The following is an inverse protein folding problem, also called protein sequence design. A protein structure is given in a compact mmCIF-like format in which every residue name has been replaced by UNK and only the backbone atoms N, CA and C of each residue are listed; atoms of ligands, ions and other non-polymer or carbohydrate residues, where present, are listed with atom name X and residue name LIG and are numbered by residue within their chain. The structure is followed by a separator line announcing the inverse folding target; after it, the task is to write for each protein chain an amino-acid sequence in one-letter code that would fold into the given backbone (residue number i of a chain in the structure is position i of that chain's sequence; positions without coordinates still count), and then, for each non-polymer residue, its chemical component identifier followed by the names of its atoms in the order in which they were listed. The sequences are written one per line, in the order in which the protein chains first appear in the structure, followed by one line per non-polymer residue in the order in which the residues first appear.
data_IF_839816006982
#
_entry.id   IF_839816006982
#
_cell.length_a   1.000
_cell.length_b   1.000
_cell.length_c   1.000
_cell.angle_alpha   90.00
_cell.angle_beta   90.00
_cell.angle_gamma   90.00
#
_symmetry.space_group_name_H-M   'P 1'
#
loop_
_entity.id
_entity.type
_entity.pdbx_description
1 polymer ?
#
# COMPACT_ATOMS: atom_id res chain seq x y z
N UNK A 1 -22.01 25.42 -44.36
CA UNK A 1 -21.37 24.55 -44.73
C UNK A 1 -20.54 24.06 -43.87
N UNK A 2 -20.54 23.30 -42.88
CA UNK A 2 -20.63 22.07 -41.89
C UNK A 2 -19.67 20.92 -42.66
N UNK A 3 -18.62 20.86 -41.37
CA UNK A 3 -18.14 19.39 -41.09
C UNK A 3 -17.40 19.81 -40.07
N UNK A 4 -17.85 19.66 -38.88
CA UNK A 4 -17.88 17.88 -38.11
C UNK A 4 -16.49 17.23 -38.52
N UNK A 5 -15.52 16.45 -37.96
CA UNK A 5 -15.93 16.61 -36.49
C UNK A 5 -14.72 15.50 -35.68
N UNK A 6 -14.40 15.28 -34.56
CA UNK A 6 -13.80 14.07 -34.09
C UNK A 6 -12.48 14.41 -33.24
N UNK A 7 -13.36 14.74 -31.78
CA UNK A 7 -13.29 13.88 -30.79
C UNK A 7 -11.87 12.91 -30.64
N UNK A 8 -10.65 13.40 -29.57
CA UNK A 8 -10.11 13.01 -29.44
C UNK A 8 -10.13 12.92 -27.94
N UNK A 9 -10.93 12.18 -27.48
CA UNK A 9 -11.01 11.14 -26.50
C UNK A 9 -9.66 10.95 -25.96
N UNK A 10 -8.86 12.38 -24.93
CA UNK A 10 -7.81 11.76 -24.37
C UNK A 10 -7.93 10.50 -23.55
N UNK A 11 -7.04 9.41 -24.02
CA UNK A 11 -7.68 7.72 -22.89
C UNK A 11 -6.74 8.47 -21.65
N UNK A 12 -7.23 8.12 -20.56
CA UNK A 12 -7.08 8.22 -19.34
C UNK A 12 -6.32 7.05 -19.11
N UNK A 13 -4.42 7.21 -18.94
CA UNK A 13 -4.02 5.73 -18.99
C UNK A 13 -4.61 5.04 -17.37
N UNK A 14 -5.86 4.48 -17.41
CA UNK A 14 -6.62 4.17 -15.76
C UNK A 14 -5.12 2.69 -16.36
N UNK A 15 -4.42 2.27 -15.38
CA UNK A 15 -3.15 1.52 -15.89
C UNK A 15 -2.23 1.00 -14.90
N UNK A 16 -2.66 0.33 -14.51
CA UNK A 16 -1.74 -1.00 -13.63
C UNK A 16 -2.57 -1.72 -13.56
N UNK A 17 -2.10 -3.07 -13.69
CA UNK A 17 -3.27 -4.27 -13.98
C UNK A 17 -2.71 -4.85 -12.57
N UNK A 18 -3.99 -5.38 -11.76
CA UNK A 18 -3.92 -5.24 -9.73
C UNK A 18 -3.34 -6.90 -10.00
N UNK A 19 -2.74 -7.38 -9.34
CA UNK A 19 -1.91 -8.55 -9.26
C UNK A 19 -2.47 -8.97 -7.64
N UNK A 20 -3.26 -9.75 -7.71
CA UNK A 20 -3.80 -10.37 -6.61
C UNK A 20 -3.11 -11.09 -5.82
N UNK A 21 -2.23 -10.18 -4.45
CA UNK A 21 -1.61 -11.12 -3.88
C UNK A 21 -3.13 -11.31 -2.54
N UNK A 22 -2.77 -13.00 -1.63
CA UNK A 22 -3.86 -12.62 -0.84
C UNK A 22 -4.32 -11.67 0.05
N UNK A 23 -5.23 -10.84 0.44
CA UNK A 23 -5.16 -10.35 1.16
C UNK A 23 -4.71 -9.99 2.82
N UNK A 24 -4.64 -8.86 3.31
CA UNK A 24 -4.11 -8.47 4.54
C UNK A 24 -5.31 -9.47 5.33
N UNK A 25 -5.07 -10.04 6.24
CA UNK A 25 -5.52 -10.27 7.41
C UNK A 25 -5.09 -10.15 8.92
N UNK A 26 -6.13 -10.71 10.02
CA UNK A 26 -5.88 -10.74 11.57
C UNK A 26 -5.93 -12.14 11.57
N UNK A 27 -4.76 -12.23 12.55
CA UNK A 27 -4.35 -13.82 13.10
C UNK A 27 -3.50 -13.87 14.27
N UNK A 28 -4.68 -14.22 15.56
CA UNK A 28 -4.31 -14.21 16.91
C UNK A 28 -3.13 -13.21 17.17
N UNK A 29 -3.57 -11.88 16.80
CA UNK A 29 -3.15 -10.83 17.81
C UNK A 29 -2.20 -10.09 16.74
N UNK A 30 -2.34 -10.42 15.56
CA UNK A 30 -1.28 -9.96 14.52
C UNK A 30 -2.09 -9.56 13.73
N UNK A 31 -1.79 -8.65 12.39
CA UNK A 31 -1.64 -8.10 11.10
C UNK A 31 -0.94 -8.73 10.46
N UNK A 32 -1.36 -9.72 9.61
CA UNK A 32 -0.37 -10.87 8.38
C UNK A 32 -1.03 -9.69 7.12
N UNK A 33 0.46 -9.29 6.27
CA UNK A 33 0.34 -9.44 5.16
C UNK A 33 1.09 -10.56 4.68
N UNK A 34 0.60 -11.23 3.62
CA UNK A 34 0.94 -12.46 2.89
C UNK A 34 2.06 -11.36 1.72
N UNK A 35 3.50 -12.70 1.18
CA UNK A 35 3.78 -11.89 -0.16
C UNK A 35 2.53 -11.27 -1.18
N UNK A 36 3.71 -9.83 -1.51
CA UNK A 36 2.84 -9.31 -2.82
C UNK A 36 3.40 -9.05 -4.10
N UNK A 37 2.90 -8.28 -5.06
CA UNK A 37 3.50 -8.01 -5.87
C UNK A 37 2.50 -6.38 -6.42
N UNK A 38 2.52 -5.31 -6.55
CA UNK A 38 2.28 -4.34 -7.06
C UNK A 38 2.85 -3.49 -7.99
N UNK A 39 1.74 -3.25 -8.86
CA UNK A 39 2.66 -2.36 -10.04
C UNK A 39 2.06 -1.07 -10.09
N UNK A 40 3.23 0.05 -9.79
CA UNK A 40 2.87 1.55 -10.25
C UNK A 40 3.88 2.12 -11.18
N UNK A 41 3.20 3.35 -12.04
CA UNK A 41 4.13 3.56 -13.29
C UNK A 41 5.01 2.74 -13.64
N UNK A 42 4.89 1.90 -14.48
CA UNK A 42 5.18 0.61 -15.45
C UNK A 42 6.34 -0.07 -14.28
N UNK A 43 7.03 -0.02 -12.68
CA UNK A 43 7.79 -0.69 -12.22
C UNK A 43 7.42 -1.75 -11.53
N UNK A 44 7.36 -2.73 -11.22
CA UNK A 44 6.78 -3.77 -10.17
C UNK A 44 7.13 -3.42 -8.95
N UNK A 45 6.40 -3.55 -7.88
CA UNK A 45 7.09 -3.55 -6.55
C UNK A 45 6.39 -4.79 -5.32
N UNK A 46 7.33 -5.11 -4.97
CA UNK A 46 7.55 -6.94 -4.19
C UNK A 46 8.18 -6.89 -3.17
N UNK A 47 7.33 -8.06 -2.47
CA UNK A 47 7.43 -8.56 -1.41
C UNK A 47 7.49 -9.72 -1.50
N UNK A 48 8.62 -10.59 -0.95
CA UNK A 48 8.87 -12.09 -1.13
C UNK A 48 8.27 -13.08 0.10
N UNK A 49 7.93 -12.55 1.44
CA UNK A 49 7.79 -13.23 2.29
C UNK A 49 6.64 -12.84 2.80
N UNK A 50 6.07 -13.65 4.08
CA UNK A 50 4.72 -13.13 4.92
C UNK A 50 5.40 -12.26 6.02
N UNK A 51 4.87 -10.79 5.88
CA UNK A 51 5.21 -10.14 6.82
C UNK A 51 4.07 -10.54 8.14
N UNK A 52 4.89 -10.47 8.96
CA UNK A 52 3.67 -10.42 10.67
C UNK A 52 4.04 -9.14 11.05
N UNK A 53 3.01 -8.08 11.74
CA UNK A 53 2.72 -7.05 12.68
C UNK A 53 2.37 -7.58 13.80
N UNK A 54 2.79 -7.65 14.99
CA UNK A 54 1.97 -7.81 16.29
C UNK A 54 1.05 -6.46 16.47
N UNK A 55 0.29 -6.52 17.04
CA UNK A 55 -1.02 -4.93 17.06
C UNK A 55 -0.61 -4.45 18.62
N UNK A 56 0.09 -5.62 19.30
CA UNK A 56 0.45 -4.98 20.64
C UNK A 56 1.47 -3.94 20.65
N UNK A 57 2.19 -3.73 19.98
CA UNK A 57 3.30 -2.57 19.36
C UNK A 57 2.79 -0.97 18.87
N UNK A 58 1.35 -1.85 18.60
CA UNK A 58 1.33 -0.16 17.78
C UNK A 58 -0.18 0.41 18.72
N UNK A 59 0.03 1.67 18.91
CA UNK A 59 -0.89 2.66 19.69
C UNK A 59 -2.13 2.38 19.38
N UNK A 60 -3.56 2.21 20.39
CA UNK A 60 -4.90 2.55 19.88
C UNK A 60 -5.27 3.98 19.06
N UNK A 61 -5.81 2.98 17.76
CA UNK A 61 -5.60 4.21 16.14
C UNK A 61 -6.26 3.46 15.04
N UNK A 62 -6.72 4.65 14.07
CA UNK A 62 -6.68 3.77 13.09
C UNK A 62 -5.47 4.16 12.00
N UNK A 63 -5.23 3.04 11.41
CA UNK A 63 -4.58 3.10 10.28
C UNK A 63 -4.36 2.90 8.55
N UNK A 64 -4.24 3.56 7.91
CA UNK A 64 -4.30 2.99 6.86
C UNK A 64 -2.56 2.58 6.33
N UNK A 65 -3.10 0.75 6.02
CA UNK A 65 -1.87 0.19 5.58
C UNK A 65 -1.39 0.21 3.80
N UNK A 66 -0.09 0.77 3.78
CA UNK A 66 -0.14 1.33 2.81
C UNK A 66 1.71 0.48 2.11
N UNK A 67 1.79 0.52 1.00
CA UNK A 67 2.45 -0.47 0.46
C UNK A 67 3.14 1.13 -0.12
N UNK A 68 5.06 0.98 0.05
CA UNK A 68 5.88 2.20 0.29
C UNK A 68 6.90 1.36 -0.51
N UNK A 69 7.66 1.91 -1.52
CA UNK A 69 9.21 2.23 -1.77
C UNK A 69 9.98 2.84 -0.45
N UNK A 70 10.78 1.64 0.09
CA UNK A 70 12.16 2.19 0.64
C UNK A 70 13.26 2.43 0.22
N UNK A 71 13.89 3.10 -0.10
CA UNK A 71 15.23 3.65 -0.64
C UNK A 71 16.59 2.96 0.12
N UNK A 72 15.86 2.78 1.31
CA UNK A 72 17.54 2.55 2.03
C UNK A 72 17.23 0.59 2.23
N UNK A 73 16.31 -0.14 1.74
CA UNK A 73 16.46 -1.84 1.79
C UNK A 73 17.41 -1.71 0.82
N UNK A 74 18.91 -1.93 0.88
CA UNK A 74 20.13 -2.72 0.27
C UNK A 74 19.17 -3.60 -1.26
N UNK A 75 18.28 -3.08 -2.51
CA UNK A 75 17.82 -4.17 -3.06
C UNK A 75 18.91 -4.78 -3.93
N UNK A 76 19.08 -5.70 -3.42
CA UNK A 76 20.18 -6.87 -4.40
C UNK A 76 19.91 -7.57 -5.75
N UNK A 77 18.43 -7.20 -5.97
CA UNK A 77 17.74 -7.81 -7.22
C UNK A 77 18.34 -7.24 -8.53
N UNK A 78 18.90 -8.36 -9.16
CA UNK A 78 19.58 -7.98 -10.29
C UNK A 78 18.60 -7.22 -11.75
N UNK A 79 17.11 -7.70 -10.91
CA UNK A 79 15.82 -7.50 -11.93
C UNK A 79 15.68 -5.85 -11.99
N UNK A 80 16.10 -5.09 -12.62
CA UNK A 80 15.39 -3.32 -12.77
C UNK A 80 13.99 -3.17 -12.66
N UNK A 81 13.39 -4.38 -13.76
CA UNK A 81 11.46 -4.33 -13.55
C UNK A 81 11.14 -4.45 -12.00
N UNK A 82 12.00 -4.85 -11.32
CA UNK A 82 11.00 -4.97 -10.08
C UNK A 82 11.96 -4.16 -8.89
N UNK A 83 11.19 -4.05 -8.10
CA UNK A 83 12.01 -3.16 -6.64
C UNK A 83 11.26 -3.62 -5.42
N UNK A 84 12.05 -3.59 -4.27
CA UNK A 84 11.49 -4.34 -2.95
C UNK A 84 10.89 -3.50 -2.31
N UNK A 85 9.49 -3.54 -1.97
CA UNK A 85 8.80 -3.34 -1.33
C UNK A 85 8.33 -3.15 0.53
N UNK A 86 7.86 -2.53 1.15
CA UNK A 86 7.89 -2.47 2.62
C UNK A 86 6.16 -2.22 2.74
N UNK A 87 5.71 -2.61 4.03
CA UNK A 87 4.60 -1.57 4.29
C UNK A 87 4.81 -0.60 5.59
N UNK A 88 3.87 0.50 5.22
CA UNK A 88 3.75 1.26 5.57
C UNK A 88 2.64 1.69 6.78
N UNK A 89 2.33 1.58 7.93
CA UNK A 89 1.32 2.02 8.61
C UNK A 89 0.71 3.57 9.26
N UNK A 90 0.30 4.19 8.27
CA UNK A 90 0.04 5.27 8.26
C UNK A 90 -1.29 5.59 9.39
N UNK A 91 -0.67 5.87 10.54
CA UNK A 91 -1.57 6.57 11.78
C UNK A 91 -2.48 8.24 11.39
N UNK A 92 -3.25 8.17 11.85
CA UNK A 92 -4.32 9.47 11.63
C UNK A 92 -4.02 10.46 12.75
N UNK A 93 -3.44 11.35 12.81
CA UNK A 93 -3.37 12.46 13.63
C UNK A 93 -4.42 13.31 13.62
N UNK A 94 -4.12 14.08 14.97
CA UNK A 94 -5.25 14.85 15.54
C UNK A 94 -5.36 15.69 14.69
N UNK A 95 -5.31 16.69 13.85
CA UNK A 95 -5.91 17.47 12.66
C UNK A 95 -6.65 16.47 11.60
N UNK A 96 -6.86 14.86 12.23
CA UNK A 96 -7.42 14.48 11.13
C UNK A 96 -7.13 14.04 9.96
N UNK A 97 -5.46 14.66 9.22
CA UNK A 97 -4.58 13.99 8.78
C UNK A 97 -3.78 12.47 8.64
N UNK A 98 -3.58 11.90 7.76
CA UNK A 98 -3.14 10.73 7.97
C UNK A 98 -1.06 11.29 8.09
N UNK A 99 -0.46 10.72 8.15
CA UNK A 99 0.66 10.78 8.61
C UNK A 99 1.13 9.94 7.24
N UNK A 100 2.56 10.83 6.39
CA UNK A 100 2.37 10.58 4.83
C UNK A 100 3.97 9.57 5.61
N UNK A 101 3.85 8.46 4.95
CA UNK A 101 5.16 7.69 5.01
C UNK A 101 6.43 8.32 4.31
N UNK A 102 6.25 9.44 3.59
CA UNK A 102 7.10 10.43 3.16
C UNK A 102 7.72 11.05 3.86
N UNK A 103 7.25 11.12 5.65
CA UNK A 103 7.37 12.09 6.51
C UNK A 103 8.34 11.50 7.43
N UNK A 104 8.74 9.79 7.29
CA UNK A 104 9.22 8.89 7.76
C UNK A 104 10.56 8.49 6.94
N UNK A 105 11.63 8.48 7.37
CA UNK A 105 12.52 8.94 6.76
C UNK A 105 12.59 9.36 5.12
N UNK A 106 12.83 10.27 4.65
CA UNK A 106 12.68 11.00 3.32
C UNK A 106 12.28 10.23 2.26
N UNK A 107 13.47 9.15 2.38
CA UNK A 107 13.29 7.86 1.29
C UNK A 107 12.25 6.80 1.43
N UNK A 108 10.96 7.12 1.95
CA UNK A 108 9.99 6.32 1.90
C UNK A 108 9.05 7.50 0.31
N UNK A 109 8.64 6.44 -0.68
CA UNK A 109 7.35 6.71 -1.31
C UNK A 109 6.77 5.84 -1.27
N UNK A 110 4.91 6.77 -0.88
CA UNK A 110 3.91 5.81 -1.51
C UNK A 110 3.73 5.15 -2.62
N UNK A 111 3.49 4.01 -2.72
CA UNK A 111 2.77 3.21 -3.67
C UNK A 111 1.55 2.92 -4.29
N UNK A 112 0.88 2.18 -3.19
CA UNK A 112 -0.76 1.61 -3.10
C UNK A 112 -1.31 1.73 -1.61
N UNK A 113 -2.47 1.54 -1.67
CA UNK A 113 -2.71 1.76 -0.26
C UNK A 113 -4.13 0.54 -0.38
N UNK A 114 -3.92 -0.31 0.51
CA UNK A 114 -4.11 -2.06 0.37
C UNK A 114 -5.24 -2.21 1.48
N UNK A 115 -5.08 -0.93 2.55
CA UNK A 115 -6.23 -1.56 3.63
C UNK A 115 -6.43 -0.37 4.46
N UNK A 116 -7.75 -0.78 5.47
CA UNK A 116 -7.49 0.24 6.66
C UNK A 116 -7.58 -1.06 8.06
N UNK A 117 -6.88 -0.65 8.86
CA UNK A 117 -6.81 -1.04 10.46
C UNK A 117 -7.68 -0.52 11.47
N UNK A 118 -8.47 -1.12 12.16
CA UNK A 118 -9.04 -0.37 13.16
C UNK A 118 -8.78 -0.53 14.47
N UNK A 119 -7.82 -0.36 15.50
CA UNK A 119 -7.45 -0.75 16.69
C UNK A 119 -8.03 0.69 18.01
N UNK A 120 -8.98 0.64 17.22
CA UNK A 120 -9.94 2.01 18.52
C UNK A 120 -10.47 1.51 19.73
N UNK A 121 -10.29 -0.22 19.31
CA UNK A 121 -10.73 -1.29 20.43
C UNK A 121 -10.21 -2.33 20.52
N UNK A 122 -8.74 -2.45 21.19
CA UNK A 122 -7.60 -3.16 20.93
C UNK A 122 -8.19 -4.63 20.79
N UNK A 123 -9.34 -4.98 21.56
CA UNK A 123 -9.68 -6.05 21.87
C UNK A 123 -10.84 -6.92 20.65
N UNK A 124 -10.90 -6.32 20.05
CA UNK A 124 -12.03 -6.57 18.65
C UNK A 124 -11.55 -5.25 17.40
N UNK A 125 -10.01 -5.66 16.97
CA UNK A 125 -9.48 -5.20 16.02
C UNK A 125 -10.52 -5.47 14.81
N UNK A 126 -10.30 -4.36 14.02
CA UNK A 126 -10.84 -4.90 12.37
C UNK A 126 -10.27 -3.91 11.32
N UNK A 127 -10.46 -5.23 10.45
CA UNK A 127 -9.63 -4.84 9.27
C UNK A 127 -10.76 -4.77 7.96
N UNK A 128 -10.80 -3.43 7.33
CA UNK A 128 -11.25 -3.11 5.79
C UNK A 128 -9.84 -3.48 4.86
N UNK A 129 -9.95 -4.32 4.31
CA UNK A 129 -9.16 -4.48 3.09
C UNK A 129 -9.71 -3.94 1.57
N UNK A 130 -8.87 -3.09 1.29
CA UNK A 130 -9.08 -2.60 -0.28
C UNK A 130 -8.84 -3.28 -1.00
N UNK A 131 -10.18 -4.25 -1.54
CA UNK A 131 -9.67 -5.13 -2.23
C UNK A 131 -8.26 -4.47 -3.26
N UNK A 132 -7.60 -5.12 -3.80
CA UNK A 132 -6.09 -5.10 -4.93
C UNK A 132 -6.93 -5.62 -6.09
N UNK A 133 -7.67 -4.92 -6.71
CA UNK A 133 -8.48 -4.55 -7.89
C UNK A 133 -9.07 -3.05 -8.03
#
# INVERSE_FOLDING_TARGET
MASTGGSEAAATPDGSPVTCSPAPRLVAGALVIPPFQVSFLGQDFVHWEEMRIELAELAPDRYRIVVVQNFWTEDPNPDLSQCLAGIFLSRRRRDGAWEAAENWPVECRTVAHVGMLDLRRPAHPRLVVTRPC
#
